data_IF_978771020908
#
_entry.id   IF_978771020908
#
_cell.length_a   1.000
_cell.length_b   1.000
_cell.length_c   1.000
_cell.angle_alpha   90.00
_cell.angle_beta   90.00
_cell.angle_gamma   90.00
#
_symmetry.space_group_name_H-M   'P 1'
#
loop_
_entity.id
_entity.type
_entity.pdbx_description
1 polymer ?
#
# COMPACT_ATOMS: atom_id res chain seq x y z
N UNK A 1 2.05 -9.72 -3.72
CA UNK A 1 1.04 -8.27 -3.14
C UNK A 1 0.06 -8.76 -2.05
N UNK A 2 -0.28 -9.85 -1.68
CA UNK A 2 -0.70 -10.37 -0.66
C UNK A 2 0.84 -10.56 0.25
N UNK A 3 1.87 -11.14 0.09
CA UNK A 3 2.96 -11.40 1.14
C UNK A 3 3.03 -9.85 1.99
N UNK A 4 3.34 -9.28 1.07
CA UNK A 4 3.69 -7.63 1.14
C UNK A 4 2.52 -6.92 2.13
N UNK A 5 1.51 -7.25 2.14
CA UNK A 5 0.06 -6.42 2.68
C UNK A 5 0.50 -7.19 4.47
N UNK A 6 0.85 -8.50 4.54
CA UNK A 6 0.91 -9.22 5.39
C UNK A 6 2.28 -8.69 6.17
N UNK A 7 3.54 -8.60 5.74
CA UNK A 7 5.00 -7.87 5.72
C UNK A 7 4.21 -6.65 6.94
N UNK A 8 3.75 -5.71 6.17
CA UNK A 8 3.18 -4.44 6.86
C UNK A 8 2.75 -4.39 7.71
N UNK A 9 1.46 -5.82 7.78
CA UNK A 9 0.69 -5.92 8.80
C UNK A 9 1.35 -6.34 10.31
N UNK A 10 2.40 -7.07 10.23
CA UNK A 10 3.33 -8.05 10.88
C UNK A 10 3.96 -6.75 11.38
N UNK A 11 4.67 -5.90 10.57
CA UNK A 11 5.02 -4.61 10.94
C UNK A 11 5.00 -3.87 11.77
N UNK A 12 3.92 -3.41 11.56
CA UNK A 12 2.53 -2.55 12.22
C UNK A 12 2.32 -3.22 13.67
N UNK A 13 1.82 -4.03 13.61
CA UNK A 13 1.91 -4.82 14.69
C UNK A 13 2.74 -4.67 15.70
N UNK A 14 3.91 -4.84 15.49
CA UNK A 14 5.34 -4.61 16.29
C UNK A 14 5.34 -3.20 16.54
N UNK A 15 5.84 -2.50 15.38
CA UNK A 15 5.26 -1.05 15.56
C UNK A 15 5.03 -0.48 16.85
N UNK A 16 3.83 -0.90 16.58
CA UNK A 16 3.20 -0.18 18.07
C UNK A 16 2.86 -1.05 19.51
N UNK A 17 3.23 -2.35 19.32
CA UNK A 17 3.53 -2.70 20.66
C UNK A 17 5.07 -2.32 21.42
N UNK A 18 5.74 -2.35 20.40
CA UNK A 18 7.19 -1.28 21.06
C UNK A 18 6.69 0.06 21.13
N UNK A 19 5.88 0.79 20.48
CA UNK A 19 6.11 2.19 20.63
C UNK A 19 4.54 2.02 22.17
N UNK A 20 3.86 1.25 22.37
CA UNK A 20 3.63 1.26 23.72
C UNK A 20 4.64 1.09 24.90
N UNK A 21 5.18 0.07 24.95
CA UNK A 21 6.44 -0.52 25.66
C UNK A 21 7.07 0.81 26.25
N UNK A 22 7.93 1.87 24.83
CA UNK A 22 8.22 2.63 25.03
C UNK A 22 7.76 3.72 26.05
N UNK A 23 6.24 3.80 25.82
CA UNK A 23 5.77 5.20 26.46
C UNK A 23 5.20 4.86 27.97
N UNK A 24 5.04 3.15 28.39
CA UNK A 24 5.63 2.63 29.76
C UNK A 24 6.36 2.86 30.41
N UNK A 25 7.84 2.78 30.03
CA UNK A 25 9.02 3.29 30.23
C UNK A 25 9.37 4.29 30.81
N UNK A 26 8.75 5.24 29.75
CA UNK A 26 9.46 6.21 29.90
C UNK A 26 8.31 6.98 30.93
N UNK A 27 7.26 6.69 30.62
CA UNK A 27 6.31 7.14 32.45
C UNK A 27 7.64 6.27 33.45
N UNK A 28 7.62 5.21 33.61
CA UNK A 28 8.12 4.83 34.78
C UNK A 28 9.52 5.34 35.40
N UNK A 29 9.95 6.04 34.19
CA UNK A 29 11.49 6.83 34.32
C UNK A 29 10.71 8.40 35.01
N UNK A 30 9.67 8.77 34.51
CA UNK A 30 9.42 9.91 34.88
C UNK A 30 8.97 9.93 36.06
N UNK A 31 8.41 8.61 36.63
CA UNK A 31 7.68 8.52 38.02
C UNK A 31 8.90 8.07 38.89
N UNK A 32 10.11 7.71 38.39
CA UNK A 32 11.19 7.55 39.28
C UNK A 32 12.11 8.89 39.74
N UNK A 33 12.15 9.94 38.76
CA UNK A 33 12.74 10.80 38.63
C UNK A 33 11.66 11.66 39.60
N UNK A 34 10.47 11.88 39.34
CA UNK A 34 9.25 12.36 40.31
C UNK A 34 9.36 11.88 41.83
N UNK A 35 9.53 10.50 42.07
CA UNK A 35 9.41 10.14 43.24
C UNK A 35 10.24 10.79 44.76
N UNK A 36 11.33 11.58 44.10
CA UNK A 36 12.35 12.47 45.08
C UNK A 36 13.27 11.36 45.67
N UNK A 37 13.44 9.81 45.73
CA UNK A 37 14.31 9.07 46.23
C UNK A 37 15.01 8.23 44.59
N UNK A 38 16.04 8.95 44.36
CA UNK A 38 17.00 8.37 43.21
C UNK A 38 17.59 7.13 42.98
N UNK A 39 16.68 5.93 42.22
CA UNK A 39 17.42 4.36 42.33
C UNK A 39 18.16 4.40 41.21
N UNK A 40 19.68 4.79 41.19
CA UNK A 40 20.23 4.91 39.94
C UNK A 40 20.51 3.38 39.09
N UNK A 41 19.92 2.27 40.07
CA UNK A 41 20.66 0.91 39.73
C UNK A 41 19.28 0.90 38.99
N UNK A 42 17.62 0.73 39.63
CA UNK A 42 16.36 1.26 38.49
C UNK A 42 16.49 2.18 37.71
N UNK A 43 16.73 2.72 37.35
CA UNK A 43 16.85 3.76 36.63
C UNK A 43 17.88 3.40 35.23
N UNK A 44 18.84 3.06 35.45
CA UNK A 44 19.95 2.14 34.52
C UNK A 44 19.31 1.25 33.78
N UNK A 45 18.36 0.39 34.45
CA UNK A 45 17.67 -0.84 33.78
C UNK A 45 16.89 -0.32 33.28
N UNK A 46 15.99 0.64 33.20
CA UNK A 46 15.24 1.16 32.76
C UNK A 46 15.44 2.12 30.99
N UNK A 47 16.68 2.76 31.71
CA UNK A 47 17.74 3.34 30.41
C UNK A 47 17.69 2.38 28.93
N UNK A 48 18.23 1.27 29.89
CA UNK A 48 18.44 0.34 29.32
C UNK A 48 17.42 -0.70 28.07
N UNK A 49 16.09 -0.93 28.60
CA UNK A 49 14.73 -1.45 28.36
C UNK A 49 14.85 -0.07 27.25
N UNK A 50 14.51 1.08 27.49
CA UNK A 50 14.19 2.10 26.74
C UNK A 50 14.91 2.19 25.50
N UNK A 51 16.27 2.10 25.76
CA UNK A 51 17.33 2.01 24.22
C UNK A 51 17.20 0.60 23.54
N UNK A 52 16.67 -0.15 24.01
CA UNK A 52 16.15 -1.56 23.14
C UNK A 52 14.99 -1.72 22.77
N UNK A 53 13.53 -0.60 23.01
CA UNK A 53 12.58 -0.68 22.53
C UNK A 53 12.13 0.12 21.75
N UNK A 54 13.31 1.46 21.64
CA UNK A 54 13.64 2.66 20.88
C UNK A 54 14.74 2.42 19.35
N UNK A 55 15.36 0.89 19.35
CA UNK A 55 16.05 0.50 18.29
C UNK A 55 14.85 -0.57 17.80
N UNK A 56 14.15 -1.09 18.31
CA UNK A 56 13.31 -1.96 17.68
C UNK A 56 12.02 -1.62 16.88
N UNK A 57 11.48 -0.23 17.33
CA UNK A 57 10.54 0.49 17.21
C UNK A 57 11.24 1.74 16.00
N UNK A 58 12.38 1.55 15.64
CA UNK A 58 12.69 2.55 14.49
C UNK A 58 13.10 1.44 13.70
N UNK A 59 13.35 -0.26 13.87
CA UNK A 59 13.65 -0.59 12.84
C UNK A 59 12.36 -1.04 11.95
N UNK A 60 11.45 -1.34 12.67
CA UNK A 60 9.97 -1.84 12.25
C UNK A 60 9.80 -0.55 11.44
N UNK A 61 9.24 1.04 11.99
CA UNK A 61 9.24 1.51 11.16
C UNK A 61 9.56 1.31 9.66
N UNK A 62 10.94 1.06 9.74
CA UNK A 62 11.72 1.37 8.16
C UNK A 62 11.22 0.21 7.26
N UNK A 63 11.12 -0.71 8.40
CA UNK A 63 10.62 -2.34 7.65
C UNK A 63 9.12 -1.38 6.76
N UNK A 64 8.15 -1.32 7.77
CA UNK A 64 6.69 -0.80 7.42
C UNK A 64 6.57 0.07 6.54
N UNK A 65 7.44 0.84 6.30
CA UNK A 65 7.74 1.87 5.32
C UNK A 65 7.89 1.70 4.32
N UNK A 66 9.44 0.60 4.14
CA UNK A 66 9.74 0.06 2.69
C UNK A 66 8.64 -1.09 2.08
N UNK A 67 8.15 -1.35 3.34
CA UNK A 67 7.55 -3.02 2.30
C UNK A 67 5.49 -1.77 1.86
N UNK A 68 5.11 -0.61 2.15
CA UNK A 68 4.64 0.25 1.70
C UNK A 68 4.87 0.68 0.21
N UNK A 69 6.18 1.03 0.12
CA UNK A 69 7.14 1.67 -0.97
C UNK A 69 6.91 0.32 -1.82
N UNK A 70 7.18 -0.97 -1.57
CA UNK A 70 7.46 -1.98 -2.28
C UNK A 70 6.00 -2.75 -2.95
N UNK A 71 4.97 -2.80 -2.04
CA UNK A 71 3.61 -2.58 -2.31
C UNK A 71 2.91 -1.71 -3.31
N UNK A 72 3.31 -0.44 -3.48
CA UNK A 72 2.94 0.87 -4.24
C UNK A 72 3.92 0.47 -5.29
N UNK A 73 5.07 0.05 -5.61
CA UNK A 73 5.38 0.14 -6.76
C UNK A 73 4.97 -1.54 -7.69
N UNK A 74 4.64 -1.80 -6.99
CA UNK A 74 3.87 -3.34 -7.82
C UNK A 74 2.63 -3.04 -7.50
N UNK A 75 1.73 -2.20 -7.07
CA UNK A 75 0.54 -1.76 -7.79
C UNK A 75 0.70 -0.93 -8.97
N UNK A 76 1.59 0.10 -8.78
CA UNK A 76 1.94 0.29 -10.56
C UNK A 76 2.09 -0.26 -11.32
N UNK A 77 3.01 -1.13 -11.65
CA UNK A 77 3.30 -2.36 -12.12
C UNK A 77 2.15 -3.59 -12.71
N UNK A 78 1.21 -3.42 -11.75
CA UNK A 78 0.01 -4.69 -12.14
C UNK A 78 -0.89 -3.95 -12.56
N UNK A 79 -1.34 -2.35 -12.65
CA UNK A 79 -1.96 -1.76 -13.09
C UNK A 79 -1.54 -1.54 -15.06
N UNK A 80 -0.66 -1.14 -14.78
CA UNK A 80 0.37 -1.03 -16.03
C UNK A 80 -0.28 -2.18 -17.30
N UNK A 81 0.60 -3.46 -16.42
CA UNK A 81 0.04 -4.65 -16.89
C UNK A 81 -1.12 -4.94 -17.22
N UNK A 82 -1.60 -5.01 -16.51
CA UNK A 82 -3.68 -5.10 -16.59
C UNK A 82 -4.17 -3.99 -17.88
N UNK A 83 -3.77 -2.46 -17.72
CA UNK A 83 -3.84 -1.62 -19.13
C UNK A 83 -3.63 -2.27 -20.30
N UNK A 84 -2.62 -2.89 -20.47
CA UNK A 84 -2.08 -3.01 -21.53
C UNK A 84 -2.52 -3.94 -21.93
N UNK A 85 -2.99 -5.21 -21.35
CA UNK A 85 -3.66 -6.54 -21.86
C UNK A 85 -4.91 -6.06 -22.00
N UNK A 86 -5.80 -5.09 -21.12
CA UNK A 86 -7.29 -4.86 -22.06
C UNK A 86 -7.09 -3.94 -22.71
N UNK A 87 -6.07 -2.98 -23.79
CA UNK A 87 -5.88 -2.75 -24.83
C UNK A 87 -5.76 -3.79 -26.06
N UNK A 88 -5.18 -4.51 -25.84
CA UNK A 88 -4.89 -5.88 -26.32
C UNK A 88 -6.08 -6.32 -27.12
N UNK A 89 -6.81 -6.77 -25.95
CA UNK A 89 -8.38 -8.14 -25.88
C UNK A 89 -9.60 -7.31 -26.29
N UNK A 90 -9.63 -5.69 -26.14
CA UNK A 90 -10.90 -5.50 -25.81
C UNK A 90 -11.48 -5.17 -28.01
N UNK A 91 -10.89 -4.76 -28.76
CA UNK A 91 -10.64 -4.67 -30.39
C UNK A 91 -10.96 -6.30 -30.86
N UNK A 92 -10.50 -7.49 -29.99
CA UNK A 92 -11.08 -8.76 -30.62
C UNK A 92 -12.22 -8.87 -29.97
N UNK A 93 -12.61 -8.79 -28.50
CA UNK A 93 -13.83 -9.09 -28.16
C UNK A 93 -15.01 -8.44 -28.47
N UNK A 94 -14.56 -6.57 -29.38
CA UNK A 94 -15.64 -6.32 -30.02
C UNK A 94 -16.67 -6.88 -31.19
N UNK A 95 -15.02 -7.31 -32.22
CA UNK A 95 -15.29 -7.98 -33.46
C UNK A 95 -16.17 -9.63 -33.10
N UNK A 96 -16.19 -10.07 -32.28
CA UNK A 96 -16.33 -11.26 -31.81
C UNK A 96 -18.04 -10.90 -31.19
N UNK A 97 -17.67 -9.96 -30.40
CA UNK A 97 -19.18 -9.37 -30.21
C UNK A 97 -20.19 -9.12 -31.00
N UNK A 98 -19.86 -8.43 -31.99
CA UNK A 98 -20.40 -8.16 -33.23
C UNK A 98 -20.66 -8.97 -34.10
N UNK A 99 -20.05 -9.98 -34.44
CA UNK A 99 -20.11 -11.19 -35.57
C UNK A 99 -21.18 -12.19 -34.83
N UNK A 100 -21.64 -12.22 -33.53
CA UNK A 100 -22.06 -13.16 -32.46
C UNK A 100 -23.67 -12.02 -32.73
N UNK A 101 -23.57 -11.26 -32.38
CA UNK A 101 -24.58 -10.59 -32.89
C UNK A 101 -25.74 -10.24 -34.22
N UNK A 102 -24.88 -10.08 -35.33
CA UNK A 102 -25.37 -10.53 -36.84
C UNK A 102 -25.76 -11.59 -36.99
N UNK A 103 -24.88 -12.88 -36.73
CA UNK A 103 -25.99 -14.20 -36.57
C UNK A 103 -27.13 -14.15 -36.20
N UNK A 104 -28.05 -13.65 -34.68
CA UNK A 104 -28.62 -13.69 -34.38
C UNK A 104 -29.50 -12.73 -34.53
N UNK A 105 -28.98 -12.16 -35.77
CA UNK A 105 -30.19 -10.71 -36.47
C UNK A 105 -30.34 -9.48 -36.02
N UNK A 106 -29.68 -9.03 -34.88
CA UNK A 106 -29.12 -7.82 -34.52
C UNK A 106 -27.76 -7.50 -35.13
N UNK A 107 -28.55 -6.49 -36.04
CA UNK A 107 -27.15 -5.46 -37.04
C UNK A 107 -26.68 -5.16 -35.65
N UNK A 108 -25.27 -5.19 -36.09
CA UNK A 108 -24.07 -4.38 -34.96
C UNK A 108 -22.61 -4.15 -35.93
N UNK A 109 -22.70 -2.57 -36.11
CA UNK A 109 -21.87 -2.24 -36.48
C UNK A 109 -20.61 -2.36 -35.64
N UNK A 110 -19.78 -2.85 -36.23
CA UNK A 110 -18.11 -3.30 -35.74
C UNK A 110 -17.24 -1.80 -35.35
N UNK A 111 -17.41 -0.89 -36.55
CA UNK A 111 -16.92 0.09 -36.65
C UNK A 111 -17.34 0.85 -35.44
N UNK A 112 -18.20 1.13 -34.90
CA UNK A 112 -19.22 1.81 -33.87
C UNK A 112 -18.88 1.02 -32.64
N UNK A 113 -18.91 0.05 -32.45
CA UNK A 113 -18.07 -0.75 -31.29
C UNK A 113 -16.98 -0.37 -30.78
N UNK A 114 -15.89 -0.58 -32.29
CA UNK A 114 -14.59 -0.07 -31.89
C UNK A 114 -14.36 1.07 -31.83
N UNK A 115 -15.31 2.03 -32.03
CA UNK A 115 -15.09 4.01 -31.81
C UNK A 115 -15.26 4.08 -30.62
N UNK A 116 -16.29 3.43 -29.68
CA UNK A 116 -16.99 3.57 -28.96
C UNK A 116 -16.11 2.54 -27.59
N UNK A 117 -14.84 1.50 -28.19
CA UNK A 117 -14.20 1.06 -27.43
C UNK A 117 -12.65 2.12 -27.06
N UNK A 118 -12.42 3.41 -28.09
CA UNK A 118 -11.53 3.42 -28.32
C UNK A 118 -11.48 4.74 -27.26
N UNK A 119 -12.86 5.39 -27.08
CA UNK A 119 -12.98 6.20 -26.14
C UNK A 119 -13.55 5.95 -24.58
N UNK A 120 -13.78 4.66 -24.40
CA UNK A 120 -13.56 3.96 -22.98
C UNK A 120 -12.43 4.14 -22.72
N UNK A 121 -11.37 3.07 -23.70
CA UNK A 121 -9.67 3.62 -23.38
C UNK A 121 -9.11 4.84 -23.07
N UNK A 122 -9.00 6.40 -23.76
CA UNK A 122 -8.95 6.84 -23.14
C UNK A 122 -9.47 7.66 -21.38
N UNK A 123 -10.89 7.19 -20.96
CA UNK A 123 -11.28 7.53 -19.69
C UNK A 123 -10.81 6.72 -19.34
N UNK A 124 -10.37 5.40 -19.39
CA UNK A 124 -9.76 4.55 -18.37
C UNK A 124 -8.53 4.82 -18.42
N UNK A 125 -7.71 5.32 -19.21
CA UNK A 125 -6.31 5.70 -19.16
C UNK A 125 -6.18 7.30 -18.20
N UNK A 126 -7.03 8.00 -18.27
CA UNK A 126 -6.88 8.93 -17.87
C UNK A 126 -7.37 8.87 -16.48
N UNK A 127 -8.11 8.12 -16.02
CA UNK A 127 -8.77 7.29 -14.49
C UNK A 127 -7.43 6.58 -13.49
N UNK A 128 -6.58 5.42 -14.63
CA UNK A 128 -5.37 5.14 -14.07
C UNK A 128 -4.03 5.99 -13.74
N UNK A 129 -4.48 7.14 -14.64
CA UNK A 129 -3.01 8.40 -14.41
C UNK A 129 -3.45 9.18 -13.44
N UNK A 130 -5.14 9.46 -13.18
CA UNK A 130 -5.46 9.82 -11.84
C UNK A 130 -5.15 9.05 -10.69
N UNK A 131 -5.29 8.10 -10.52
CA UNK A 131 -4.97 6.66 -9.42
C UNK A 131 -3.04 6.72 -9.38
N UNK A 132 -2.40 6.90 -10.25
CA UNK A 132 -0.92 6.80 -10.00
C UNK A 132 -0.47 7.57 -8.81
N UNK A 133 -0.65 9.19 -9.04
CA UNK A 133 -0.60 9.63 -7.57
C UNK A 133 -0.71 9.10 -6.80
N UNK A 134 -1.78 8.80 -5.89
CA UNK A 134 -2.04 8.58 -4.80
C UNK A 134 -1.31 6.98 -4.37
N UNK A 135 -0.26 5.87 -5.38
CA UNK A 135 0.71 4.99 -4.69
C UNK A 135 1.69 5.71 -4.86
N UNK A 136 2.48 6.87 -5.54
CA UNK A 136 3.67 7.31 -5.78
C UNK A 136 4.08 8.75 -4.43
N UNK A 137 2.88 9.09 -4.21
CA UNK A 137 2.38 10.05 -3.08
C UNK A 137 2.70 9.87 -1.75
N UNK A 138 3.03 8.25 -1.34
CA UNK A 138 2.66 7.72 0.06
C UNK A 138 4.14 8.07 0.89
N UNK A 139 4.76 9.31 0.93
CA UNK A 139 5.59 10.31 1.82
C UNK A 139 5.22 10.13 3.11
N UNK A 140 5.05 9.10 4.07
CA UNK A 140 4.39 8.95 5.43
C UNK A 140 4.97 10.70 6.21
N UNK A 141 3.76 11.14 6.24
CA UNK A 141 3.92 12.09 7.29
C UNK A 141 4.36 11.41 8.75
#
# INVERSE_FOLDING_TARGET
>A
MHELKSEIGIADHFYNQNMQELQRINAEMMAQNESGHPDTSRMAALQRSFDHFHCQYSRHRQERDQAWENHNALHVQFLDVVKTQVKYMEPAQARLMAALKNEIGVTTDVTELLNQIEVRQQRVEAAVDGLLPIFSDFKVK
#
